data_IF_605770349040
#
_entry.id   IF_605770349040
#
_cell.length_a   1.000
_cell.length_b   1.000
_cell.length_c   1.000
_cell.angle_alpha   90.00
_cell.angle_beta   90.00
_cell.angle_gamma   90.00
#
_symmetry.space_group_name_H-M   'P 1'
#
loop_
_entity.id
_entity.type
_entity.pdbx_description
1 polymer ?
#
# COMPACT_ATOMS: atom_id res chain seq x y z
N UNK A 1 -42.97 19.22 -37.74
CA UNK A 1 -42.20 18.33 -36.58
C UNK A 1 -41.79 17.31 -37.31
N UNK A 2 -40.02 17.61 -37.36
CA UNK A 2 -39.52 16.38 -37.41
C UNK A 2 -38.11 15.91 -36.87
N UNK A 3 -37.96 14.66 -36.31
CA UNK A 3 -37.01 14.19 -35.42
C UNK A 3 -36.05 15.47 -34.80
N UNK A 4 -35.86 15.19 -33.79
CA UNK A 4 -34.40 15.76 -32.44
C UNK A 4 -33.55 13.96 -32.59
N UNK A 5 -32.46 14.90 -33.33
CA UNK A 5 -31.46 13.19 -33.22
C UNK A 5 -31.31 12.80 -31.89
N UNK A 6 -31.62 11.54 -31.61
CA UNK A 6 -31.95 11.15 -30.07
C UNK A 6 -30.17 11.03 -29.75
N UNK A 7 -30.13 11.42 -28.07
CA UNK A 7 -28.98 11.46 -27.43
C UNK A 7 -28.24 10.21 -27.45
N UNK A 8 -28.88 8.76 -27.96
CA UNK A 8 -27.77 7.84 -27.98
C UNK A 8 -26.75 7.75 -29.07
N UNK A 9 -26.72 8.51 -30.37
CA UNK A 9 -26.06 8.82 -31.20
C UNK A 9 -24.67 9.35 -31.09
N UNK A 10 -24.87 10.14 -30.21
CA UNK A 10 -23.98 11.12 -29.80
C UNK A 10 -23.20 10.26 -28.47
N UNK A 11 -24.06 9.60 -27.26
CA UNK A 11 -23.44 8.25 -26.83
C UNK A 11 -22.31 7.21 -27.36
N UNK A 12 -22.78 6.77 -28.76
CA UNK A 12 -21.98 6.18 -29.17
C UNK A 12 -20.26 6.36 -29.46
N UNK A 13 -20.47 7.63 -29.72
CA UNK A 13 -18.88 8.26 -29.43
C UNK A 13 -18.23 7.97 -28.29
N UNK A 14 -18.58 6.65 -27.25
CA UNK A 14 -18.42 6.99 -26.03
C UNK A 14 -16.88 6.62 -25.97
N UNK A 15 -16.31 7.76 -25.67
CA UNK A 15 -14.59 8.00 -25.11
C UNK A 15 -14.09 6.43 -24.90
N UNK A 16 -13.41 5.85 -25.75
CA UNK A 16 -13.09 4.94 -25.13
C UNK A 16 -11.38 4.99 -24.28
N UNK A 17 -11.69 4.75 -23.19
CA UNK A 17 -10.11 5.20 -22.19
C UNK A 17 -8.93 4.78 -22.71
N UNK A 18 -7.79 5.52 -22.73
CA UNK A 18 -6.75 4.92 -23.38
C UNK A 18 -5.52 4.10 -22.77
N UNK A 19 -6.18 4.17 -21.33
CA UNK A 19 -5.69 2.90 -20.24
C UNK A 19 -6.76 1.42 -20.84
N UNK A 20 -6.16 0.10 -21.11
CA UNK A 20 -7.00 -0.83 -21.20
C UNK A 20 -6.31 -1.85 -19.86
N UNK A 21 -7.55 -1.85 -18.71
CA UNK A 21 -6.92 -3.01 -17.84
C UNK A 21 -6.45 -4.18 -18.14
N UNK A 22 -5.33 -4.69 -17.80
CA UNK A 22 -5.19 -5.83 -17.93
C UNK A 22 -6.34 -7.16 -17.69
N UNK A 23 -6.92 -8.20 -19.00
CA UNK A 23 -8.29 -8.71 -18.46
C UNK A 23 -7.94 -9.92 -17.31
N UNK A 24 -8.36 -9.72 -16.39
CA UNK A 24 -8.52 -10.87 -15.24
C UNK A 24 -8.11 -12.51 -15.64
N UNK A 25 -9.12 -12.27 -16.90
CA UNK A 25 -9.06 -13.97 -17.03
C UNK A 25 -8.05 -14.32 -18.15
N UNK A 26 -6.86 -13.22 -18.24
CA UNK A 26 -5.83 -13.96 -18.97
C UNK A 26 -4.90 -14.75 -17.94
N UNK A 27 -4.62 -16.30 -18.51
CA UNK A 27 -3.55 -16.72 -17.85
C UNK A 27 -2.36 -16.62 -17.48
N UNK A 28 -2.04 -17.04 -16.07
CA UNK A 28 -0.74 -16.18 -15.42
C UNK A 28 0.25 -16.76 -16.21
N UNK A 29 0.27 -17.62 -17.07
CA UNK A 29 0.84 -17.97 -18.33
C UNK A 29 1.28 -16.75 -19.60
N UNK A 30 0.76 -16.35 -19.27
CA UNK A 30 0.89 -15.17 -20.49
C UNK A 30 2.00 -14.02 -20.32
N UNK A 31 1.93 -13.72 -18.63
CA UNK A 31 3.83 -13.16 -18.60
C UNK A 31 4.54 -14.31 -18.50
N UNK A 32 5.31 -14.79 -19.37
CA UNK A 32 6.00 -15.51 -19.33
C UNK A 32 6.52 -16.14 -18.26
N UNK A 33 6.25 -17.40 -18.10
CA UNK A 33 7.24 -18.37 -16.80
C UNK A 33 8.48 -18.04 -16.07
N UNK A 34 8.37 -16.88 -15.39
CA UNK A 34 9.57 -16.08 -14.95
C UNK A 34 10.49 -17.05 -14.15
N UNK A 35 10.78 -17.92 -13.80
CA UNK A 35 11.36 -18.97 -12.82
C UNK A 35 12.25 -17.94 -11.73
N UNK A 36 11.70 -17.61 -10.24
CA UNK A 36 12.46 -16.78 -9.73
C UNK A 36 13.83 -17.12 -9.95
N UNK A 37 14.33 -16.26 -9.99
CA UNK A 37 16.32 -16.32 -9.64
C UNK A 37 16.76 -15.11 -8.47
N UNK A 38 18.07 -15.81 -8.11
CA UNK A 38 18.84 -14.63 -7.19
C UNK A 38 18.87 -13.50 -7.91
N UNK A 39 18.97 -11.78 -7.30
CA UNK A 39 19.02 -10.66 -8.05
C UNK A 39 20.45 -10.61 -8.59
N UNK A 40 20.97 -10.22 -9.37
CA UNK A 40 22.54 -10.27 -9.68
C UNK A 40 23.28 -9.32 -9.04
N UNK A 41 22.46 -8.32 -8.42
CA UNK A 41 23.33 -7.43 -7.32
C UNK A 41 22.95 -7.86 -6.48
N UNK A 42 23.21 -9.28 -5.81
CA UNK A 42 22.76 -9.87 -4.04
C UNK A 42 24.32 -10.08 -4.05
N UNK A 43 24.25 -9.73 -2.55
CA UNK A 43 25.46 -10.18 -2.26
C UNK A 43 25.48 -11.82 -1.91
N UNK A 44 26.67 -12.00 -1.89
CA UNK A 44 27.46 -13.37 -2.37
C UNK A 44 26.81 -14.26 -1.72
N UNK A 45 26.91 -13.77 -0.45
CA UNK A 45 26.18 -15.05 0.72
C UNK A 45 24.93 -15.37 0.65
N UNK A 46 24.25 -13.81 -0.05
CA UNK A 46 22.54 -14.21 0.18
C UNK A 46 22.14 -14.73 -1.25
N UNK A 47 22.99 -14.60 -2.15
CA UNK A 47 22.56 -15.17 -3.96
C UNK A 47 22.88 -17.15 -3.05
N UNK A 48 23.47 -17.92 -2.00
CA UNK A 48 23.83 -18.83 -2.37
C UNK A 48 22.18 -19.49 -1.48
N UNK A 49 21.88 -18.91 -0.54
CA UNK A 49 20.95 -18.85 0.23
C UNK A 49 19.34 -19.10 -0.39
N UNK A 50 19.66 -18.88 -1.77
CA UNK A 50 18.32 -18.83 -2.72
C UNK A 50 17.19 -19.60 -2.86
N UNK A 51 18.21 -21.10 -2.74
CA UNK A 51 16.91 -22.12 -2.81
C UNK A 51 16.71 -21.88 -1.37
N UNK A 52 16.97 -21.73 -0.14
CA UNK A 52 16.29 -21.76 0.72
C UNK A 52 15.47 -21.00 1.03
N UNK A 53 15.36 -20.04 0.40
CA UNK A 53 14.31 -19.23 -0.04
C UNK A 53 13.29 -19.35 -0.40
N UNK A 54 13.14 -19.76 -1.57
CA UNK A 54 12.27 -20.25 -2.08
C UNK A 54 11.56 -21.79 -1.68
N UNK A 55 11.90 -22.64 -0.95
CA UNK A 55 11.77 -23.54 0.41
C UNK A 55 10.86 -23.06 1.26
N UNK A 56 11.18 -22.02 1.89
CA UNK A 56 10.29 -21.55 3.27
C UNK A 56 9.41 -20.43 2.47
N UNK A 57 9.44 -19.62 1.25
CA UNK A 57 8.37 -19.11 0.43
C UNK A 57 6.78 -19.93 0.29
N UNK A 58 7.52 -20.91 -0.43
CA UNK A 58 6.58 -22.05 -0.67
C UNK A 58 5.78 -22.89 0.34
N UNK A 59 6.45 -22.86 1.67
CA UNK A 59 5.97 -23.48 2.93
C UNK A 59 4.84 -22.51 3.61
N UNK A 60 4.44 -21.48 2.87
CA UNK A 60 3.68 -20.68 3.79
C UNK A 60 3.93 -19.38 4.66
N UNK A 61 3.11 -18.48 5.17
CA UNK A 61 3.62 -17.58 6.05
C UNK A 61 4.17 -18.02 7.46
N UNK A 62 5.41 -18.00 7.29
CA UNK A 62 6.10 -18.64 8.47
C UNK A 62 6.26 -17.66 9.72
N UNK A 63 5.37 -17.26 10.55
CA UNK A 63 6.05 -16.28 11.82
C UNK A 63 6.91 -17.11 12.84
N UNK A 64 8.23 -16.98 12.60
CA UNK A 64 9.17 -17.07 13.62
C UNK A 64 9.56 -16.31 14.93
N UNK A 65 8.49 -16.38 15.90
CA UNK A 65 8.82 -15.34 16.93
C UNK A 65 10.64 -15.18 17.29
N UNK A 66 11.13 -16.07 17.09
CA UNK A 66 12.86 -16.12 17.69
C UNK A 66 13.41 -15.34 16.95
N UNK A 67 13.15 -15.38 15.54
CA UNK A 67 14.40 -15.03 14.49
C UNK A 67 14.17 -13.20 14.45
N UNK A 68 12.84 -12.85 15.42
CA UNK A 68 12.88 -11.24 15.70
C UNK A 68 13.83 -11.12 17.23
N UNK A 69 14.09 -12.06 17.76
CA UNK A 69 14.76 -11.88 19.00
C UNK A 69 16.65 -11.48 18.72
N UNK A 70 17.23 -12.26 17.57
CA UNK A 70 18.45 -12.13 17.31
C UNK A 70 19.11 -10.76 16.47
N UNK A 71 18.30 -10.26 16.23
CA UNK A 71 18.37 -8.63 15.21
C UNK A 71 18.41 -7.79 17.02
N UNK A 72 18.26 -8.21 18.45
CA UNK A 72 18.71 -7.17 19.22
C UNK A 72 19.86 -7.91 19.86
N UNK A 73 20.30 -9.03 19.59
CA UNK A 73 21.64 -9.48 19.92
C UNK A 73 22.99 -9.42 19.58
N UNK A 74 23.21 -8.59 18.15
CA UNK A 74 23.96 -8.09 17.09
C UNK A 74 24.10 -6.64 17.31
N UNK A 75 23.66 -5.91 18.58
CA UNK A 75 24.10 -4.93 18.82
C UNK A 75 25.00 -4.57 19.73
N UNK A 76 25.95 -5.13 19.76
CA UNK A 76 27.20 -4.69 20.73
C UNK A 76 27.17 -3.86 21.76
N UNK A 77 27.60 -3.99 22.87
CA UNK A 77 27.57 -3.30 23.80
C UNK A 77 27.59 -2.07 24.32
N UNK A 78 27.00 -0.85 23.93
CA UNK A 78 26.35 0.66 24.34
C UNK A 78 25.70 0.52 25.65
N UNK A 79 25.88 1.62 26.75
CA UNK A 79 25.73 1.94 27.85
C UNK A 79 24.56 2.57 27.33
N UNK A 80 23.02 2.13 27.02
CA UNK A 80 21.96 3.12 26.99
C UNK A 80 21.32 2.63 28.09
N UNK A 81 20.27 4.13 28.58
CA UNK A 81 19.19 3.67 29.55
C UNK A 81 18.12 2.83 29.21
N UNK A 82 17.13 2.04 29.88
CA UNK A 82 16.50 1.35 29.92
C UNK A 82 15.48 1.54 28.69
N UNK A 83 14.89 0.79 28.07
CA UNK A 83 14.17 0.90 26.90
C UNK A 83 13.09 1.78 27.22
N UNK A 84 12.97 3.00 26.55
CA UNK A 84 11.79 3.95 26.52
C UNK A 84 10.81 3.60 26.27
N UNK A 85 9.49 3.82 27.41
CA UNK A 85 8.14 3.44 27.22
C UNK A 85 7.75 3.26 26.12
N UNK A 86 7.17 1.93 25.54
CA UNK A 86 6.66 2.07 24.04
C UNK A 86 5.56 2.28 24.52
N UNK A 87 4.81 3.11 23.92
CA UNK A 87 3.86 3.71 23.71
C UNK A 87 2.58 3.04 23.48
N UNK A 88 1.60 2.40 24.48
CA UNK A 88 0.46 2.00 23.55
C UNK A 88 -0.37 2.40 22.79
N UNK A 89 -0.91 3.83 23.60
CA UNK A 89 -1.86 4.65 22.73
C UNK A 89 -1.29 5.85 21.87
N UNK A 90 -1.54 5.81 20.59
CA UNK A 90 -1.08 6.78 19.90
C UNK A 90 -0.84 8.21 19.82
N UNK A 91 -2.11 8.46 21.74
CA UNK A 91 -2.23 9.97 21.74
C UNK A 91 -1.19 10.10 23.10
N UNK A 92 -0.72 8.87 23.06
CA UNK A 92 0.66 9.22 24.08
C UNK A 92 2.20 9.24 23.20
N UNK A 93 2.25 9.52 22.11
CA UNK A 93 3.08 9.86 21.54
C UNK A 93 3.32 11.20 21.25
N UNK A 94 4.51 11.71 21.36
CA UNK A 94 4.56 13.43 20.91
C UNK A 94 3.85 14.11 20.01
N UNK A 95 2.76 15.27 20.03
CA UNK A 95 2.28 16.05 19.11
C UNK A 95 2.36 15.92 18.08
N UNK A 96 3.76 15.71 16.91
CA UNK A 96 3.93 16.08 16.21
C UNK A 96 4.11 14.41 15.33
N UNK A 97 3.57 13.30 15.64
CA UNK A 97 3.28 12.27 15.37
C UNK A 97 1.73 12.07 14.99
N UNK A 98 1.07 12.83 15.44
CA UNK A 98 -0.33 12.58 15.52
C UNK A 98 -1.13 13.57 15.18
N UNK A 99 -1.01 14.61 15.42
CA UNK A 99 -1.37 16.32 15.12
C UNK A 99 -0.51 16.46 13.34
N UNK A 100 -0.49 15.59 12.76
CA UNK A 100 0.10 16.31 10.85
C UNK A 100 -1.04 16.96 10.69
N UNK A 101 -0.73 17.41 9.22
CA UNK A 101 -1.97 18.29 8.60
C UNK A 101 -2.95 17.42 7.90
N UNK A 102 -2.49 15.91 7.56
CA UNK A 102 -2.85 15.24 7.09
C UNK A 102 -4.27 14.38 7.72
N UNK A 103 -3.58 14.39 9.07
CA UNK A 103 -5.13 13.37 10.29
C UNK A 103 -5.90 15.04 10.64
N UNK A 104 -5.51 16.02 10.85
CA UNK A 104 -6.32 17.21 11.03
C UNK A 104 -7.93 17.59 10.12
N UNK A 105 -8.84 17.08 10.17
CA UNK A 105 -9.47 17.16 9.16
C UNK A 105 -9.92 19.07 9.56
N UNK A 106 -10.24 19.81 8.50
CA UNK A 106 -10.99 21.13 8.28
C UNK A 106 -11.91 21.18 8.50
N UNK A 107 -12.66 22.12 9.05
CA UNK A 107 -14.24 22.37 9.56
C UNK A 107 -15.24 21.96 7.69
N UNK A 108 -14.84 22.59 6.67
CA UNK A 108 -15.27 22.57 5.34
C UNK A 108 -15.21 20.76 5.33
N UNK A 109 -14.04 20.32 5.67
CA UNK A 109 -14.30 18.67 5.33
C UNK A 109 -15.33 17.79 6.57
N UNK A 110 -15.22 18.34 7.38
CA UNK A 110 -16.25 17.73 8.35
C UNK A 110 -17.30 18.31 8.27
N UNK A 111 -17.53 19.09 7.71
CA UNK A 111 -18.96 19.62 6.83
C UNK A 111 -19.43 18.95 5.57
N UNK A 112 -18.54 18.53 4.87
CA UNK A 112 -19.07 17.26 3.69
C UNK A 112 -18.73 16.42 4.13
N UNK A 113 -18.32 15.83 5.03
CA UNK A 113 -18.71 14.12 6.01
C UNK A 113 -20.26 14.05 6.21
N UNK A 114 -20.68 14.99 7.03
CA UNK A 114 -21.45 14.93 8.03
C UNK A 114 -22.98 15.90 7.02
N UNK A 115 -22.43 15.90 5.82
CA UNK A 115 -23.58 16.83 5.11
C UNK A 115 -23.77 15.89 4.23
N UNK A 116 -22.38 14.76 3.72
CA UNK A 116 -22.57 13.93 2.57
C UNK A 116 -21.97 14.56 1.32
N UNK A 117 -21.22 15.72 1.10
CA UNK A 117 -21.29 16.36 0.34
C UNK A 117 -22.27 17.07 -0.04
N UNK A 118 -23.52 17.39 0.18
CA UNK A 118 -24.60 18.28 -0.03
C UNK A 118 -24.19 19.89 0.30
N UNK A 119 -23.68 20.38 1.03
CA UNK A 119 -23.13 21.69 1.62
C UNK A 119 -22.07 22.45 0.86
N UNK A 120 -21.28 21.67 -0.09
CA UNK A 120 -20.35 22.17 -0.91
C UNK A 120 -20.41 22.59 -2.28
N UNK A 121 -21.66 24.17 -2.08
CA UNK A 121 -22.31 24.72 -3.22
C UNK A 121 -22.52 26.37 -2.04
N UNK A 122 -21.66 26.84 -2.19
CA UNK A 122 -21.66 28.47 -2.10
C UNK A 122 -20.53 29.24 -3.00
N UNK A 123 -20.77 29.37 -3.64
CA UNK A 123 -19.56 30.20 -4.83
C UNK A 123 -19.56 31.40 -4.02
N UNK A 124 -17.82 32.00 -3.90
CA UNK A 124 -17.79 33.43 -4.57
C UNK A 124 -16.00 33.29 -4.82
#
# INVERSE_FOLDING_TARGET
MLLRPTLRLLAQQVYKPSMRFPDRSQPKDASASHEPHAHPAAPPEIAKDFNHFKEVYSSGPHFHPEKLQQAASTAEEEEMAAPPPVAEDLHELPPRFWRTSSLVMEEDEMEAIMTGGASTRSTK
#
